data_IF_566269778266
#
_entry.id   IF_566269778266
#
_cell.length_a   1.000
_cell.length_b   1.000
_cell.length_c   1.000
_cell.angle_alpha   90.00
_cell.angle_beta   90.00
_cell.angle_gamma   90.00
#
_symmetry.space_group_name_H-M   'P 1'
#
loop_
_entity.id
_entity.type
_entity.pdbx_description
1 polymer ?
#
# COMPACT_ATOMS: atom_id res chain seq x y z
N UNK A 1 -7.48 9.28 11.82
CA UNK A 1 -7.95 9.05 13.30
C UNK A 1 -7.64 8.13 13.86
N UNK A 2 -6.76 7.65 15.25
CA UNK A 2 -6.67 6.90 15.76
C UNK A 2 -7.51 6.35 16.82
N UNK A 3 -8.40 6.86 17.23
CA UNK A 3 -9.37 6.78 18.66
C UNK A 3 -10.85 5.35 18.02
N UNK A 4 -10.54 5.49 16.95
CA UNK A 4 -11.63 4.45 15.90
C UNK A 4 -10.43 3.38 14.69
N UNK A 5 -9.58 3.76 14.99
CA UNK A 5 -8.60 2.71 13.76
C UNK A 5 -8.77 1.00 14.73
N UNK A 6 -9.10 0.61 13.77
CA UNK A 6 -9.11 -1.22 14.29
C UNK A 6 -7.25 -1.29 14.22
N UNK A 7 -6.53 -0.94 13.11
CA UNK A 7 -5.39 -1.37 12.76
C UNK A 7 -4.50 -0.35 12.71
N UNK A 8 -3.36 -0.30 13.29
CA UNK A 8 -2.10 1.17 13.18
C UNK A 8 -0.94 0.30 12.54
N UNK A 9 -0.28 1.29 12.20
CA UNK A 9 1.19 1.30 11.64
C UNK A 9 2.00 1.64 12.72
N UNK A 10 3.05 0.85 13.19
CA UNK A 10 3.76 1.43 14.41
C UNK A 10 5.00 1.78 13.75
N UNK A 11 5.82 2.85 13.92
CA UNK A 11 6.63 2.91 13.67
C UNK A 11 8.09 2.53 14.58
N UNK A 12 9.30 2.11 13.96
CA UNK A 12 10.21 1.69 14.62
C UNK A 12 11.34 2.81 15.44
N UNK A 13 11.96 2.99 16.38
CA UNK A 13 12.66 3.61 17.09
C UNK A 13 14.22 3.14 16.33
N UNK A 14 14.45 1.88 15.89
CA UNK A 14 15.84 1.64 16.08
C UNK A 14 16.41 1.65 14.61
N UNK A 15 18.17 2.09 15.37
CA UNK A 15 19.21 2.39 14.47
C UNK A 15 19.44 1.13 13.58
N UNK A 16 18.77 0.81 13.03
CA UNK A 16 18.76 -0.62 11.79
C UNK A 16 19.13 -0.56 10.87
N UNK A 17 20.21 -1.11 10.18
CA UNK A 17 21.12 -0.61 8.66
C UNK A 17 20.07 -0.39 8.17
N UNK A 18 20.59 0.76 6.77
CA UNK A 18 20.05 1.12 6.08
C UNK A 18 19.28 -0.02 4.98
N UNK A 19 17.85 -0.17 4.75
CA UNK A 19 17.34 -0.54 4.39
C UNK A 19 15.82 -0.87 4.95
N UNK A 20 15.27 -0.96 6.41
CA UNK A 20 14.12 -1.21 7.06
C UNK A 20 13.03 0.40 6.77
N UNK A 21 11.77 -0.80 6.40
CA UNK A 21 10.60 0.40 6.41
C UNK A 21 10.75 0.97 7.61
N UNK A 22 10.37 2.37 7.90
CA UNK A 22 10.27 3.02 9.07
C UNK A 22 8.95 2.97 9.64
N UNK A 23 8.26 1.95 9.18
CA UNK A 23 6.83 1.54 9.85
C UNK A 23 6.67 0.25 9.53
N UNK A 24 6.96 -0.43 10.59
CA UNK A 24 6.25 -1.70 10.81
C UNK A 24 4.41 -1.63 10.48
N UNK A 25 4.13 -2.86 9.99
CA UNK A 25 2.50 -3.30 9.18
C UNK A 25 1.15 -3.01 9.86
N UNK A 26 -0.04 -3.08 9.68
CA UNK A 26 -1.44 -2.50 10.86
C UNK A 26 -1.06 -4.27 11.30
N UNK A 27 -0.99 -3.53 12.70
CA UNK A 27 -1.02 -3.73 13.88
C UNK A 27 -2.64 -3.97 14.28
N UNK A 28 -2.86 -4.92 14.93
CA UNK A 28 -4.45 -5.06 15.42
C UNK A 28 -4.04 -4.17 16.84
N UNK A 29 -5.23 -2.94 16.82
CA UNK A 29 -5.20 -2.44 18.07
C UNK A 29 -6.29 -2.69 19.34
N UNK A 30 -5.57 -3.15 20.46
CA UNK A 30 -6.47 -3.93 21.71
C UNK A 30 -7.40 -3.30 22.30
N UNK A 31 -6.39 -1.85 22.67
CA UNK A 31 -7.08 -0.85 23.33
C UNK A 31 -6.48 0.36 22.98
N UNK A 32 -7.80 1.39 23.24
CA UNK A 32 -7.17 2.58 22.64
C UNK A 32 -7.37 3.19 23.89
N UNK A 33 -6.54 4.70 24.16
CA UNK A 33 -6.30 5.22 25.54
C UNK A 33 -5.62 6.68 24.28
N UNK A 34 -5.87 7.98 25.38
CA UNK A 34 -5.47 9.15 24.72
C UNK A 34 -4.35 9.19 24.28
N UNK A 35 -3.19 8.63 25.28
CA UNK A 35 -1.87 8.99 24.68
C UNK A 35 -1.49 7.76 24.95
N UNK A 36 -1.61 6.84 24.66
CA UNK A 36 -1.22 5.07 24.72
C UNK A 36 -2.21 4.34 24.15
N UNK A 37 -1.31 3.81 23.43
CA UNK A 37 -2.27 2.36 22.98
C UNK A 37 -1.64 1.25 23.28
N UNK A 38 -2.73 -0.17 23.23
CA UNK A 38 -1.84 -1.43 23.33
C UNK A 38 -2.34 -2.08 21.90
N UNK A 39 -1.39 -2.77 21.99
CA UNK A 39 -1.26 -3.13 20.00
C UNK A 39 -0.56 -4.59 19.90
N UNK A 40 -1.15 -5.30 18.99
CA UNK A 40 -0.51 -6.78 18.95
C UNK A 40 0.25 -6.82 17.66
N UNK A 41 1.50 -6.85 18.29
CA UNK A 41 2.52 -6.68 17.42
C UNK A 41 3.60 -8.48 17.70
N UNK A 42 3.78 -9.40 16.54
CA UNK A 42 4.11 -10.20 16.85
C UNK A 42 3.33 -11.55 17.65
N UNK A 43 1.97 -11.33 17.78
CA UNK A 43 1.26 -12.15 18.80
C UNK A 43 1.36 -11.79 19.81
N UNK A 44 1.76 -10.61 20.32
CA UNK A 44 2.62 -10.13 21.86
C UNK A 44 1.97 -8.86 22.17
N UNK A 45 0.87 -7.99 23.29
CA UNK A 45 0.33 -7.04 23.36
C UNK A 45 1.57 -6.33 23.49
N UNK A 46 1.47 -5.03 23.37
CA UNK A 46 2.69 -4.15 23.32
C UNK A 46 1.91 -2.49 23.72
N UNK A 47 2.78 -1.80 24.50
CA UNK A 47 2.33 -0.75 24.22
C UNK A 47 2.83 0.33 24.28
N UNK A 48 2.24 1.48 23.43
CA UNK A 48 3.11 2.36 22.47
C UNK A 48 2.33 3.53 22.31
N UNK A 49 3.18 4.88 22.87
CA UNK A 49 2.23 6.00 22.60
C UNK A 49 2.14 6.51 21.27
N UNK A 50 0.62 7.60 21.10
CA UNK A 50 0.23 7.99 19.84
C UNK A 50 1.47 9.13 18.71
N UNK A 51 2.28 9.10 19.37
CA UNK A 51 3.49 9.89 19.05
C UNK A 51 3.82 8.96 17.72
N UNK A 52 4.07 7.41 18.12
CA UNK A 52 4.77 6.63 16.78
C UNK A 52 3.79 5.83 15.98
N UNK A 53 2.51 5.93 15.90
CA UNK A 53 1.27 5.12 15.54
C UNK A 53 0.70 5.86 14.33
N UNK A 54 0.37 5.73 13.21
CA UNK A 54 -0.02 5.95 11.99
C UNK A 54 -1.17 5.04 12.25
N UNK A 55 -2.92 5.74 11.67
CA UNK A 55 -3.90 4.78 11.25
C UNK A 55 -3.25 3.85 10.05
N UNK A 56 -4.34 2.59 9.58
CA UNK A 56 -4.00 1.99 8.89
C UNK A 56 -5.48 1.51 8.27
N UNK A 57 -5.55 1.96 7.64
CA UNK A 57 -7.02 1.68 6.46
C UNK A 57 -7.40 0.31 5.54
N UNK A 58 -7.64 -0.60 5.60
CA UNK A 58 -7.86 -1.96 5.39
C UNK A 58 -9.11 -2.17 4.81
N UNK A 59 -9.08 -2.31 3.77
CA UNK A 59 -10.32 -2.79 2.78
C UNK A 59 -10.61 -3.94 3.00
N UNK A 60 -11.71 -4.21 3.99
CA UNK A 60 -12.50 -5.37 4.45
C UNK A 60 -13.17 -5.57 2.52
N UNK A 61 -12.59 -7.06 2.49
CA UNK A 61 -13.10 -7.45 1.29
C UNK A 61 -14.02 -8.46 1.44
N UNK A 62 -15.16 -8.28 2.50
CA UNK A 62 -16.56 -8.85 2.86
C UNK A 62 -17.83 -8.01 2.25
N UNK A 63 -17.85 -7.75 1.33
CA UNK A 63 -19.03 -7.36 0.45
C UNK A 63 -19.42 -5.78 0.35
N UNK A 64 -20.24 -6.06 -1.00
CA UNK A 64 -20.18 -6.54 -2.06
C UNK A 64 -19.23 -5.46 -3.30
N UNK A 65 -19.09 -6.21 -4.27
CA UNK A 65 -18.75 -5.77 -5.62
C UNK A 65 -18.34 -4.14 -5.75
N UNK A 66 -17.84 -3.56 -5.49
CA UNK A 66 -17.19 -2.26 -6.65
C UNK A 66 -17.65 -2.62 -7.96
N UNK A 67 -18.69 -2.98 -8.35
CA UNK A 67 -19.04 -2.52 -10.20
C UNK A 67 -18.19 -1.42 -10.40
N UNK A 68 -16.60 -1.91 -10.84
CA UNK A 68 -16.28 -0.98 -11.69
C UNK A 68 -16.85 -1.17 -12.64
N UNK A 69 -18.16 -0.25 -12.99
CA UNK A 69 -18.78 -0.21 -14.44
C UNK A 69 -17.16 -0.52 -15.43
N UNK A 70 -17.52 -1.16 -16.74
CA UNK A 70 -16.74 -1.56 -17.20
C UNK A 70 -16.79 -0.37 -18.52
N UNK A 71 -15.86 -0.05 -18.21
CA UNK A 71 -15.42 1.37 -19.10
C UNK A 71 -15.43 0.62 -20.51
N UNK A 72 -16.36 1.24 -21.84
CA UNK A 72 -16.62 0.68 -22.66
C UNK A 72 -15.37 0.08 -23.66
N UNK A 73 -15.95 -0.94 -24.15
CA UNK A 73 -14.36 -1.67 -25.10
C UNK A 73 -13.92 -0.80 -25.81
N UNK A 74 -12.17 -0.62 -26.42
CA UNK A 74 -11.72 0.03 -27.24
C UNK A 74 -11.44 -1.10 -28.15
N UNK A 75 -12.70 -0.87 -29.20
CA UNK A 75 -12.85 -2.04 -30.00
C UNK A 75 -11.45 -2.58 -30.52
N UNK A 76 -11.39 -3.41 -31.06
CA UNK A 76 -10.34 -4.44 -31.77
C UNK A 76 -9.97 -3.46 -32.88
N UNK A 77 -9.16 -2.24 -33.39
CA UNK A 77 -8.42 -1.94 -34.66
C UNK A 77 -7.18 -2.75 -35.03
N UNK A 78 -7.26 -3.54 -35.43
CA UNK A 78 -5.91 -4.18 -36.84
C UNK A 78 -5.14 -2.88 -36.75
N UNK A 79 -4.04 -3.37 -36.69
CA UNK A 79 -3.12 -2.28 -37.34
C UNK A 79 -1.47 -2.03 -36.65
N UNK A 80 -0.65 -3.57 -36.72
CA UNK A 80 0.57 -3.76 -36.49
C UNK A 80 1.65 -2.75 -37.19
N UNK A 81 1.86 -1.18 -36.80
CA UNK A 81 3.17 -0.26 -36.69
C UNK A 81 3.48 0.11 -35.56
N UNK A 82 4.76 -0.84 -35.45
CA UNK A 82 5.40 -0.30 -34.21
C UNK A 82 6.22 0.92 -34.06
N UNK A 83 5.65 2.08 -33.61
CA UNK A 83 6.01 3.36 -33.21
C UNK A 83 7.21 3.29 -32.35
N UNK A 84 8.27 3.63 -33.16
CA UNK A 84 9.27 3.84 -32.39
C UNK A 84 9.88 4.87 -31.95
N UNK A 85 9.35 4.33 -30.43
CA UNK A 85 9.55 6.05 -29.70
C UNK A 85 11.06 6.29 -29.40
N UNK A 86 11.10 7.78 -29.73
CA UNK A 86 12.35 8.07 -29.63
C UNK A 86 12.82 9.03 -28.33
N UNK A 87 14.09 9.23 -27.06
CA UNK A 87 14.30 9.92 -26.73
C UNK A 87 15.06 11.03 -27.30
N UNK A 88 15.33 12.37 -26.78
CA UNK A 88 15.91 13.57 -27.08
C UNK A 88 17.22 13.18 -26.95
N UNK A 89 17.81 12.33 -27.12
CA UNK A 89 19.41 11.58 -27.39
C UNK A 89 19.14 11.26 -28.59
N UNK A 90 17.66 10.45 -29.24
CA UNK A 90 18.28 9.42 -30.23
C UNK A 90 17.55 8.15 -29.66
N UNK A 91 17.79 7.84 -28.35
CA UNK A 91 17.94 6.26 -27.91
C UNK A 91 16.29 5.64 -28.62
N UNK A 92 16.40 4.96 -29.26
CA UNK A 92 14.54 4.15 -29.46
C UNK A 92 14.60 3.17 -27.61
N UNK A 93 13.27 3.28 -27.53
CA UNK A 93 13.05 2.88 -26.52
C UNK A 93 11.56 2.08 -27.12
N UNK A 94 12.13 0.13 -26.35
CA UNK A 94 11.37 -0.71 -26.78
C UNK A 94 10.67 -0.93 -25.37
N UNK A 95 9.56 -1.24 -25.71
CA UNK A 95 8.53 -1.25 -24.39
C UNK A 95 8.47 -3.16 -25.26
N UNK A 96 8.96 -3.74 -23.91
CA UNK A 96 8.47 -5.46 -23.88
C UNK A 96 7.69 -5.78 -23.10
N UNK A 97 6.48 -6.38 -24.00
CA UNK A 97 5.30 -7.03 -23.43
C UNK A 97 5.36 -8.12 -22.26
N UNK A 98 6.49 -7.87 -21.37
CA UNK A 98 6.62 -9.10 -20.72
C UNK A 98 5.60 -8.94 -18.99
N UNK A 99 5.23 -8.13 -19.04
CA UNK A 99 4.32 -7.80 -17.56
C UNK A 99 2.82 -8.01 -18.61
N UNK A 100 2.71 -9.36 -18.31
CA UNK A 100 0.61 -9.41 -17.62
C UNK A 100 0.48 -10.04 -16.16
N UNK A 101 -0.12 -9.57 -15.78
CA UNK A 101 -0.39 -10.27 -14.19
C UNK A 101 -1.43 -11.46 -14.27
#
# INVERSE_FOLDING_TARGET
DLASSTHVFLREEMLRGTFHPSYSGPHEVLQHGDKVFKILVKGKAMTVSIDRLKPAYILSTASPSLELTPDPEPRPTEGTKAQICTTRSGRQVRFTDFYRP
#
